data_IF_950664156325
#
_entry.id   IF_950664156325
#
_cell.length_a   1.000
_cell.length_b   1.000
_cell.length_c   1.000
_cell.angle_alpha   90.00
_cell.angle_beta   90.00
_cell.angle_gamma   90.00
#
_symmetry.space_group_name_H-M   'P 1'
#
loop_
_entity.id
_entity.type
_entity.pdbx_description
1 polymer ?
#
# COMPACT_ATOMS: atom_id res chain seq x y z
N UNK A 1 -33.73 -1.70 -11.95
CA UNK A 1 -32.21 -1.95 -11.60
C UNK A 1 -31.92 -0.53 -10.33
N UNK A 2 -31.66 -1.00 -9.43
CA UNK A 2 -30.96 0.00 -8.36
C UNK A 2 -29.52 0.23 -8.36
N UNK A 3 -29.04 1.41 -8.94
CA UNK A 3 -27.55 1.41 -8.87
C UNK A 3 -27.47 1.53 -7.64
N UNK A 4 -26.03 0.78 -7.14
CA UNK A 4 -25.63 0.21 -6.02
C UNK A 4 -24.91 1.67 -5.77
N UNK A 5 -24.56 2.58 -4.88
CA UNK A 5 -23.45 2.94 -4.53
C UNK A 5 -22.10 2.32 -4.28
N UNK A 6 -21.64 2.69 -4.94
CA UNK A 6 -19.80 1.58 -5.06
C UNK A 6 -19.61 2.56 -3.84
N UNK A 7 -19.77 2.36 -2.76
CA UNK A 7 -19.20 3.13 -1.42
C UNK A 7 -17.09 2.91 -1.98
N UNK A 8 -16.59 3.90 -1.71
CA UNK A 8 -15.59 4.10 -1.65
C UNK A 8 -14.27 3.34 -0.90
N UNK A 9 -14.43 2.37 -0.88
CA UNK A 9 -13.49 1.83 -0.16
C UNK A 9 -12.18 1.89 -0.09
N UNK A 10 -12.10 2.54 1.55
CA UNK A 10 -10.42 3.23 1.97
C UNK A 10 -9.81 1.89 2.14
N UNK A 11 -9.09 2.05 0.25
CA UNK A 11 -8.18 0.97 0.50
C UNK A 11 -6.30 1.17 1.39
N UNK A 12 -5.97 0.36 2.32
CA UNK A 12 -4.66 0.99 3.05
C UNK A 12 -3.68 0.68 1.51
N UNK A 13 -2.85 2.20 1.76
CA UNK A 13 -1.98 2.11 1.04
C UNK A 13 -0.32 1.48 1.31
N UNK A 14 0.47 1.01 1.09
CA UNK A 14 1.43 0.28 1.66
C UNK A 14 2.85 1.32 0.88
N UNK A 15 3.48 1.97 1.47
CA UNK A 15 4.82 2.20 0.26
C UNK A 15 5.94 1.33 0.85
N UNK A 16 6.32 0.72 -0.20
CA UNK A 16 7.37 -0.51 0.24
C UNK A 16 8.44 -0.38 -0.72
N UNK A 17 9.32 -0.89 -0.23
CA UNK A 17 10.87 -1.40 -1.39
C UNK A 17 10.87 -2.48 -1.04
N UNK A 18 11.09 -3.15 -2.38
CA UNK A 18 11.07 -4.33 -2.92
C UNK A 18 12.67 -5.25 -2.33
N UNK A 19 13.42 -4.72 -1.97
CA UNK A 19 14.90 -5.03 -1.51
C UNK A 19 14.89 -5.34 -0.24
N UNK A 20 14.04 -4.25 0.15
CA UNK A 20 14.17 -4.03 2.21
C UNK A 20 13.63 -5.61 2.78
N UNK A 21 14.72 -5.95 3.73
CA UNK A 21 14.13 -6.65 4.36
C UNK A 21 12.56 -6.77 5.22
N UNK A 22 12.97 -5.54 5.87
CA UNK A 22 11.66 -5.09 7.09
C UNK A 22 10.50 -4.93 6.22
N UNK A 23 10.45 -4.35 5.06
CA UNK A 23 9.14 -4.20 4.06
C UNK A 23 8.64 -5.73 3.53
N UNK A 24 9.51 -6.71 3.22
CA UNK A 24 9.28 -7.77 2.82
C UNK A 24 8.19 -8.70 3.72
N UNK A 25 8.63 -8.27 5.80
CA UNK A 25 7.77 -8.69 6.39
C UNK A 25 6.47 -8.35 6.80
N UNK A 26 5.92 -7.07 6.68
CA UNK A 26 4.97 -6.23 6.11
C UNK A 26 4.07 -7.00 4.94
N UNK A 27 4.86 -7.30 3.79
CA UNK A 27 4.08 -7.53 2.28
C UNK A 27 3.90 -9.27 2.91
N UNK A 28 4.52 -9.85 3.66
CA UNK A 28 4.35 -11.19 4.02
C UNK A 28 2.97 -11.37 4.92
N UNK A 29 3.33 -10.47 5.59
CA UNK A 29 2.00 -10.36 7.32
C UNK A 29 0.64 -10.12 6.57
N UNK A 30 1.01 -9.32 5.69
CA UNK A 30 -0.12 -8.49 4.84
C UNK A 30 -1.06 -9.54 4.45
N UNK A 31 -0.51 -10.46 3.31
CA UNK A 31 -0.71 -11.70 2.52
C UNK A 31 -0.74 -12.62 3.55
N UNK A 32 -0.86 -13.00 4.70
CA UNK A 32 -1.07 -13.96 5.56
C UNK A 32 -2.36 -13.82 6.30
N UNK A 33 -2.48 -12.37 6.63
CA UNK A 33 -3.90 -11.86 6.83
C UNK A 33 -5.16 -11.62 6.18
N UNK A 34 -4.88 -11.89 4.99
CA UNK A 34 -5.58 -10.83 4.05
C UNK A 34 -6.33 -9.29 3.51
N UNK A 35 -5.19 -8.46 4.25
CA UNK A 35 -5.40 -7.18 4.17
C UNK A 35 -5.50 -6.48 2.83
N UNK A 36 -6.56 -5.96 2.38
CA UNK A 36 -6.79 -5.82 1.34
C UNK A 36 -5.27 -4.10 1.05
N UNK A 37 -5.09 -3.78 0.19
CA UNK A 37 -3.76 -3.00 0.14
C UNK A 37 -3.61 -2.82 -1.45
N UNK A 38 -3.07 -1.76 -1.52
CA UNK A 38 -2.74 -0.90 -2.54
C UNK A 38 -0.86 -1.05 -2.40
N UNK A 39 -0.20 -1.41 -3.13
CA UNK A 39 1.31 -1.65 -3.19
C UNK A 39 1.84 -0.14 -3.65
N UNK A 40 2.51 0.42 -3.22
CA UNK A 40 3.54 1.55 -4.06
C UNK A 40 4.68 0.64 -3.78
N UNK A 41 5.71 0.84 -5.18
CA UNK A 41 7.46 0.75 -4.95
C UNK A 41 7.64 2.09 -4.72
N UNK A 42 8.78 1.85 -3.48
CA UNK A 42 9.52 3.02 -3.18
C UNK A 42 10.85 2.69 -3.62
N UNK A 43 11.61 3.76 -4.68
CA UNK A 43 13.21 3.87 -4.51
C UNK A 43 13.18 5.12 -3.75
N UNK A 44 14.98 4.53 -3.23
CA UNK A 44 15.45 5.56 -1.55
C UNK A 44 15.62 6.78 -2.51
N UNK A 45 16.00 6.46 -3.85
CA UNK A 45 17.04 7.32 -4.96
C UNK A 45 15.65 8.22 -5.13
N UNK A 46 14.24 8.10 -5.60
CA UNK A 46 13.07 8.39 -5.60
C UNK A 46 12.21 8.23 -5.33
N UNK A 47 11.87 9.23 -3.96
CA UNK A 47 11.02 9.19 -3.25
C UNK A 47 9.37 9.60 -3.85
N UNK A 48 8.41 8.95 -3.52
CA UNK A 48 7.14 9.27 -3.77
C UNK A 48 6.67 10.68 -3.57
N UNK A 49 5.93 11.51 -4.34
CA UNK A 49 5.31 12.95 -3.79
C UNK A 49 4.48 12.75 -2.22
N UNK A 50 3.62 11.91 -2.90
CA UNK A 50 2.62 11.18 -1.29
C UNK A 50 3.35 10.68 -0.38
N UNK A 51 4.26 10.30 -0.54
CA UNK A 51 4.93 9.87 0.67
C UNK A 51 6.31 10.72 1.28
N UNK A 52 6.46 12.13 0.68
CA UNK A 52 7.18 12.95 1.13
C UNK A 52 6.28 14.13 1.66
N UNK A 53 4.95 13.83 1.04
CA UNK A 53 3.67 15.03 2.14
C UNK A 53 3.54 14.30 3.59
N UNK A 54 3.88 13.35 4.17
CA UNK A 54 2.98 12.38 5.17
C UNK A 54 4.21 12.64 6.48
N UNK A 55 5.66 13.49 6.08
CA UNK A 55 6.50 13.40 6.93
C UNK A 55 6.83 15.02 7.50
#
# INVERSE_FOLDING_TARGET
MSDIPVTKRSVMVLFSDSKSPSCHRVRLVAKEKDIPMEVIEVDKDNLPEDLLELN
#
